data_IF_992941755368
#
_entry.id   IF_992941755368
#
_cell.length_a   1.000
_cell.length_b   1.000
_cell.length_c   1.000
_cell.angle_alpha   90.00
_cell.angle_beta   90.00
_cell.angle_gamma   90.00
#
_symmetry.space_group_name_H-M   'P 1'
#
loop_
_entity.id
_entity.type
_entity.pdbx_description
1 polymer ?
#
# COMPACT_ATOMS: atom_id res chain seq x y z
N UNK A 1 -7.25 19.20 1.55
CA UNK A 1 -7.44 17.57 1.54
C UNK A 1 -8.82 17.28 0.57
N UNK A 2 -8.77 16.29 0.02
CA UNK A 2 -9.87 15.91 -1.00
C UNK A 2 -11.10 16.44 -0.50
N UNK A 3 -11.55 15.52 0.61
CA UNK A 3 -12.56 16.16 2.08
C UNK A 3 -12.88 17.27 1.79
N UNK A 4 -11.99 18.74 1.24
CA UNK A 4 -12.44 19.67 1.33
C UNK A 4 -12.76 20.38 -0.14
N UNK A 5 -12.61 19.20 -1.01
CA UNK A 5 -12.44 19.94 -2.01
C UNK A 5 -14.63 18.90 -2.82
N UNK A 6 -14.51 18.47 -2.08
CA UNK A 6 -16.24 17.16 -2.50
C UNK A 6 -17.20 17.19 -1.42
N UNK A 7 -18.20 17.65 -1.88
CA UNK A 7 -19.23 17.00 -1.12
C UNK A 7 -20.23 15.70 -0.29
N UNK A 8 -19.20 15.00 -1.18
CA UNK A 8 -19.67 13.29 -0.89
C UNK A 8 -19.11 12.92 0.63
N UNK A 9 -19.04 11.81 0.70
CA UNK A 9 -18.36 11.10 1.67
C UNK A 9 -17.00 10.38 1.06
N UNK A 10 -15.74 11.06 2.62
CA UNK A 10 -14.46 10.57 1.47
C UNK A 10 -14.19 9.55 2.70
N UNK A 11 -13.14 8.47 2.08
CA UNK A 11 -12.81 7.34 2.81
C UNK A 11 -11.09 7.52 3.03
N UNK A 12 -10.56 7.82 3.59
CA UNK A 12 -9.15 7.68 3.83
C UNK A 12 -8.53 5.99 3.29
N UNK A 13 -7.54 6.21 2.05
CA UNK A 13 -7.07 4.98 2.14
C UNK A 13 -5.42 4.95 1.96
N UNK A 14 -4.99 3.54 2.74
CA UNK A 14 -3.20 3.49 2.87
C UNK A 14 -2.37 4.17 3.88
N UNK A 15 -1.66 3.15 4.62
CA UNK A 15 -0.82 3.98 5.33
C UNK A 15 -1.69 3.87 6.66
N UNK A 16 -2.99 3.32 6.71
CA UNK A 16 -3.57 3.05 8.08
C UNK A 16 -3.60 1.48 9.10
N UNK A 17 -3.10 1.87 9.97
CA UNK A 17 -2.71 0.33 10.88
C UNK A 17 -2.92 0.15 12.18
N UNK A 18 -3.39 1.41 12.73
CA UNK A 18 -4.17 1.88 14.38
C UNK A 18 -4.98 2.95 14.24
N UNK A 19 -5.01 2.84 15.70
CA UNK A 19 -6.60 4.13 16.05
C UNK A 19 -5.58 5.69 15.68
N UNK A 20 -3.97 5.82 15.33
CA UNK A 20 -3.20 6.69 15.56
C UNK A 20 -3.72 7.26 13.99
N UNK A 21 -3.30 6.60 13.13
CA UNK A 21 -3.69 7.02 11.61
C UNK A 21 -5.25 7.09 11.52
N UNK A 22 -6.25 6.04 11.97
CA UNK A 22 -7.41 6.57 11.91
C UNK A 22 -7.61 7.90 12.36
N UNK A 23 -7.41 8.62 13.96
CA UNK A 23 -7.57 9.38 14.52
C UNK A 23 -7.03 11.05 13.46
N UNK A 24 -5.69 10.67 13.21
CA UNK A 24 -5.12 11.15 11.89
C UNK A 24 -5.90 11.92 10.50
N UNK A 25 -6.72 10.61 9.81
CA UNK A 25 -7.72 10.87 8.88
C UNK A 25 -8.74 11.25 9.24
N UNK A 26 -9.48 11.25 10.06
CA UNK A 26 -10.62 12.27 10.64
C UNK A 26 -10.58 13.36 10.92
N UNK A 27 -9.09 13.81 11.93
CA UNK A 27 -8.63 15.09 11.68
C UNK A 27 -8.56 15.59 10.29
N UNK A 28 -7.93 15.13 9.26
CA UNK A 28 -7.93 15.51 8.14
C UNK A 28 -9.48 15.44 6.96
N UNK A 29 -10.49 15.53 7.72
CA UNK A 29 -11.58 15.90 7.23
C UNK A 29 -12.20 14.58 6.39
N UNK A 30 -11.23 12.85 6.71
CA UNK A 30 -11.67 11.66 6.02
C UNK A 30 -13.46 11.39 7.06
N UNK A 31 -14.33 11.04 6.07
CA UNK A 31 -15.63 10.36 7.26
C UNK A 31 -15.24 8.68 7.43
N UNK A 32 -14.21 8.22 7.13
CA UNK A 32 -13.76 7.06 7.37
C UNK A 32 -12.38 6.35 6.42
N UNK A 33 -12.00 5.29 7.11
CA UNK A 33 -10.80 4.59 6.63
C UNK A 33 -11.11 3.31 5.77
N UNK A 34 -10.06 2.76 5.14
CA UNK A 34 -10.06 1.76 3.99
C UNK A 34 -8.56 1.11 4.41
N UNK A 35 -8.43 -0.03 5.17
CA UNK A 35 -7.27 -1.00 5.62
C UNK A 35 -6.98 -2.21 4.65
N UNK A 36 -5.97 -2.44 4.20
CA UNK A 36 -5.59 -3.54 3.53
C UNK A 36 -4.33 -4.57 3.75
N UNK A 37 -3.35 -3.55 4.18
CA UNK A 37 -2.36 -4.55 5.29
C UNK A 37 -2.70 -5.16 6.29
N UNK A 38 -3.63 -4.35 7.24
CA UNK A 38 -3.83 -4.64 8.86
C UNK A 38 -5.06 -5.80 8.26
N UNK A 39 -5.81 -5.96 7.78
CA UNK A 39 -6.87 -6.73 7.47
C UNK A 39 -6.17 -8.38 7.02
N UNK A 40 -5.54 -8.15 6.13
CA UNK A 40 -4.30 -9.43 6.09
C UNK A 40 -3.79 -9.46 7.11
N UNK A 41 -3.16 -8.88 8.20
CA UNK A 41 -2.97 -9.33 9.20
C UNK A 41 -3.36 -10.00 10.26
N UNK A 42 -4.94 -10.03 10.14
CA UNK A 42 -5.98 -10.60 11.05
C UNK A 42 -5.59 -12.08 11.36
N UNK A 43 -6.25 -13.45 11.93
CA UNK A 43 -7.01 -14.47 12.11
C UNK A 43 -7.44 -14.82 10.96
N UNK A 44 -8.67 -14.61 11.20
CA UNK A 44 -9.21 -15.04 9.89
C UNK A 44 -9.22 -14.72 8.81
N UNK A 45 -7.96 -13.48 8.40
CA UNK A 45 -7.28 -13.69 7.03
C UNK A 45 -6.95 -14.68 6.17
N UNK A 46 -7.42 -15.29 5.01
CA UNK A 46 -7.46 -16.54 3.68
C UNK A 46 -5.76 -16.05 3.79
N UNK A 47 -5.08 -15.30 4.00
CA UNK A 47 -3.90 -15.46 3.38
C UNK A 47 -3.02 -16.55 3.89
N UNK A 48 -2.11 -16.84 2.90
CA UNK A 48 -0.82 -17.66 3.72
C UNK A 48 0.08 -16.95 4.82
N UNK A 49 0.28 -17.91 6.52
CA UNK A 49 0.86 -17.71 7.57
C UNK A 49 1.89 -17.00 7.07
N UNK A 50 2.84 -17.39 6.04
CA UNK A 50 4.12 -16.87 5.89
C UNK A 50 4.06 -15.07 5.06
N UNK A 51 3.14 -15.19 4.54
CA UNK A 51 2.16 -13.91 4.27
C UNK A 51 1.84 -12.91 5.50
N UNK A 52 1.35 -13.30 6.26
CA UNK A 52 0.98 -13.00 7.57
C UNK A 52 2.38 -12.50 8.41
N UNK A 53 2.74 -13.53 8.43
CA UNK A 53 4.22 -13.22 9.11
C UNK A 53 5.32 -11.96 8.67
N UNK A 54 5.20 -12.23 7.21
CA UNK A 54 6.18 -10.98 6.54
C UNK A 54 5.41 -9.61 6.67
N UNK A 55 4.14 -9.58 6.70
CA UNK A 55 3.68 -8.48 7.21
C UNK A 55 3.92 -8.02 8.78
N UNK A 56 4.37 -8.60 9.70
CA UNK A 56 4.25 -8.29 10.80
C UNK A 56 5.73 -8.02 10.95
N UNK A 57 6.63 -8.86 10.52
CA UNK A 57 8.03 -8.68 10.52
C UNK A 57 8.60 -7.33 9.50
N UNK A 58 7.87 -6.84 8.87
CA UNK A 58 7.80 -5.95 8.01
C UNK A 58 8.20 -4.21 8.79
N UNK A 59 9.41 -4.04 8.18
CA UNK A 59 9.98 -2.40 8.71
C UNK A 59 9.14 -1.10 7.44
N UNK A 60 9.20 -0.13 8.37
CA UNK A 60 8.50 0.64 7.10
C UNK A 60 9.14 0.95 5.64
N UNK A 61 10.38 0.93 5.22
CA UNK A 61 10.80 1.04 3.83
C UNK A 61 11.06 -0.44 3.53
N UNK A 62 10.46 -1.77 4.00
CA UNK A 62 10.36 -3.08 3.24
C UNK A 62 9.05 -3.11 2.01
N UNK A 63 9.32 -2.23 1.12
CA UNK A 63 8.30 -2.18 0.20
C UNK A 63 8.90 -1.58 -1.22
N UNK A 64 8.21 -1.83 -2.80
CA UNK A 64 9.06 -1.45 -3.49
C UNK A 64 8.15 -1.29 -4.20
N UNK A 65 7.75 -0.25 -5.31
CA UNK A 65 6.73 0.46 -6.80
C UNK A 65 7.16 -0.55 -7.59
N UNK A 66 6.35 -1.39 -7.93
CA UNK A 66 6.99 -2.60 -9.44
C UNK A 66 5.42 -2.06 -10.82
N UNK A 67 6.00 -1.53 -11.49
CA UNK A 67 5.57 -0.96 -12.55
C UNK A 67 4.53 -2.90 -12.84
N UNK A 68 2.69 -3.21 -13.22
CA UNK A 68 2.55 -3.53 -14.01
C UNK A 68 2.32 -3.18 -15.26
N UNK A 69 1.28 -4.66 -16.11
CA UNK A 69 0.88 -4.00 -17.31
C UNK A 69 0.22 -2.56 -18.05
N UNK A 70 -0.61 -2.20 -16.71
CA UNK A 70 -1.34 -1.15 -17.00
C UNK A 70 -1.24 0.21 -15.84
N UNK A 71 -0.11 -0.37 -14.56
CA UNK A 71 -0.78 0.33 -13.51
C UNK A 71 0.96 0.18 -12.83
N UNK A 72 0.99 1.08 -11.95
CA UNK A 72 2.13 0.76 -10.89
C UNK A 72 1.32 0.26 -9.49
N UNK A 73 2.26 -1.11 -9.10
CA UNK A 73 2.01 -1.51 -7.74
C UNK A 73 2.91 -1.23 -6.68
N UNK A 74 2.03 -1.36 -5.35
CA UNK A 74 3.55 -1.50 -4.31
C UNK A 74 3.45 -2.74 -3.59
N UNK A 75 4.63 -3.71 -3.77
CA UNK A 75 4.78 -4.73 -3.33
C UNK A 75 5.87 -4.62 -2.43
N UNK A 76 5.50 -5.92 -1.62
CA UNK A 76 6.78 -6.23 -0.52
C UNK A 76 8.17 -6.73 -1.39
N UNK A 77 9.31 -6.17 -1.06
CA UNK A 77 10.36 -6.10 -0.98
C UNK A 77 10.87 -7.90 -1.74
N UNK A 78 11.45 -8.47 -2.54
CA UNK A 78 11.60 -9.48 -2.62
C UNK A 78 12.50 -10.01 -3.32
N UNK A 79 13.08 -11.11 -3.96
CA UNK A 79 13.54 -11.65 -4.80
C UNK A 79 12.86 -11.84 -6.60
N UNK A 80 11.50 -12.13 -6.20
CA UNK A 80 10.87 -11.81 -7.57
C UNK A 80 10.20 -10.71 -7.48
N UNK A 81 9.99 -9.36 -6.89
CA UNK A 81 10.18 -8.07 -7.12
C UNK A 81 11.34 -7.59 -8.14
N UNK A 82 12.46 -8.15 -7.49
CA UNK A 82 13.38 -7.58 -7.79
C UNK A 82 14.10 -7.82 -9.14
N UNK A 83 13.88 -9.14 -9.98
CA UNK A 83 13.84 -9.87 -10.79
C UNK A 83 12.62 -8.87 -11.68
N UNK A 84 11.50 -8.46 -11.42
CA UNK A 84 10.31 -8.01 -12.39
C UNK A 84 11.25 -6.90 -12.56
N UNK A 85 11.79 -6.24 -11.73
CA UNK A 85 12.39 -4.97 -11.96
C UNK A 85 13.76 -5.25 -13.18
N UNK A 86 14.30 -6.09 -13.32
CA UNK A 86 15.55 -6.38 -14.05
C UNK A 86 14.96 -6.55 -15.34
N UNK A 87 14.01 -7.24 -15.29
CA UNK A 87 13.01 -8.07 -17.14
C UNK A 87 12.43 -7.19 -17.11
N UNK A 88 11.84 -5.50 -16.28
CA UNK A 88 10.69 -5.14 -17.35
C UNK A 88 11.07 -3.38 -17.33
N UNK A 89 12.78 -3.11 -17.28
CA UNK A 89 13.34 -2.26 -17.45
C UNK A 89 12.89 -1.39 -18.76
N UNK A 90 12.23 -0.46 -18.87
CA UNK A 90 11.58 0.12 -20.30
C UNK A 90 12.89 0.72 -20.75
N UNK A 91 13.84 0.28 -21.83
CA UNK A 91 14.53 0.70 -23.10
C UNK A 91 13.94 1.75 -23.44
N UNK A 92 14.01 3.50 -21.98
CA UNK A 92 13.26 4.46 -22.93
C UNK A 92 14.62 5.01 -22.09
N UNK A 93 15.28 5.83 -23.17
CA UNK A 93 16.38 6.95 -22.87
C UNK A 93 16.13 8.10 -22.02
N UNK A 94 16.54 8.06 -20.70
CA UNK A 94 16.65 9.22 -20.21
C UNK A 94 16.69 10.63 -21.65
N UNK A 95 15.52 10.93 -21.62
CA UNK A 95 15.15 12.28 -21.93
C UNK A 95 15.79 13.67 -21.26
N UNK A 96 16.45 14.10 -21.72
CA UNK A 96 17.23 15.30 -20.89
C UNK A 96 16.86 15.80 -20.87
#
# INVERSE_FOLDING_TARGET
MVADAVSIPVVAGGGIGDARGVAAALALGADGIYMGTRFMATRESASHDNVKEAIVKGQDACTVSIPKDFMLARDLDSKVTTNTWKCEKPERPLQN
#
